data_IF_637149157064
#
_entry.id   IF_637149157064
#
_cell.length_a   1.000
_cell.length_b   1.000
_cell.length_c   1.000
_cell.angle_alpha   90.00
_cell.angle_beta   90.00
_cell.angle_gamma   90.00
#
_symmetry.space_group_name_H-M   'P 1'
#
loop_
_entity.id
_entity.type
_entity.pdbx_description
1 polymer ?
#
# COMPACT_ATOMS: atom_id res chain seq x y z
N UNK A 1 -18.04 -7.44 18.45
CA UNK A 1 -16.77 -7.37 19.42
C UNK A 1 -15.98 -6.43 18.06
N UNK A 2 -14.87 -5.28 18.09
CA UNK A 2 -14.33 -5.31 16.88
C UNK A 2 -13.13 -6.31 17.03
N UNK A 3 -12.07 -5.90 15.93
CA UNK A 3 -10.90 -6.38 15.39
C UNK A 3 -9.67 -5.83 15.05
N UNK A 4 -8.87 -6.39 14.87
CA UNK A 4 -7.55 -5.72 14.21
C UNK A 4 -7.57 -5.61 12.58
N UNK A 5 -7.85 -4.77 11.92
CA UNK A 5 -8.13 -4.39 10.17
C UNK A 5 -6.69 -5.42 10.12
N UNK A 6 -6.77 -5.31 8.73
CA UNK A 6 -5.50 -6.02 7.91
C UNK A 6 -4.25 -4.45 7.91
N UNK A 7 -4.74 -3.29 7.60
CA UNK A 7 -3.58 -2.50 7.68
C UNK A 7 -3.23 -1.79 8.60
N UNK A 8 -3.82 -2.03 9.66
CA UNK A 8 -2.79 -1.98 11.26
C UNK A 8 -2.18 -3.22 11.60
N UNK A 9 -2.44 -4.49 11.22
CA UNK A 9 -1.57 -5.67 11.67
C UNK A 9 -0.70 -5.76 10.55
N UNK A 10 -0.92 -5.21 8.78
CA UNK A 10 0.41 -5.15 8.01
C UNK A 10 1.13 -4.00 8.28
N UNK A 11 1.04 -2.88 8.71
CA UNK A 11 1.54 -1.79 9.09
C UNK A 11 2.44 -2.31 10.45
N UNK A 12 2.46 -2.49 11.24
CA UNK A 12 2.81 -2.67 12.50
C UNK A 12 3.90 -3.80 12.04
N UNK A 13 3.90 -5.26 11.66
CA UNK A 13 4.59 -6.44 11.23
C UNK A 13 5.18 -6.02 10.12
N UNK A 14 5.10 -4.90 8.91
CA UNK A 14 6.13 -5.22 8.06
C UNK A 14 7.53 -3.77 8.43
N UNK A 15 6.98 -2.69 9.44
CA UNK A 15 7.63 -1.66 9.70
C UNK A 15 7.72 0.04 8.77
N UNK A 16 5.79 -0.42 8.40
CA UNK A 16 5.91 0.55 7.86
C UNK A 16 4.45 1.49 8.43
N UNK A 17 4.86 2.17 9.09
CA UNK A 17 3.93 3.08 10.54
C UNK A 17 2.88 4.09 9.07
N UNK A 18 1.30 3.80 9.34
CA UNK A 18 0.76 4.50 8.37
C UNK A 18 1.12 6.16 8.24
N UNK A 19 1.41 6.65 9.38
CA UNK A 19 1.61 8.09 9.72
C UNK A 19 2.89 8.17 10.33
N UNK A 20 3.34 9.18 9.63
CA UNK A 20 4.67 9.55 10.39
C UNK A 20 4.76 11.75 10.10
N UNK A 21 4.90 12.18 11.56
CA UNK A 21 4.69 13.56 11.49
C UNK A 21 5.12 14.36 10.25
N UNK A 22 6.30 13.92 9.21
CA UNK A 22 7.00 14.40 8.37
C UNK A 22 6.69 14.23 7.29
N UNK A 23 5.35 13.00 6.88
CA UNK A 23 5.15 12.35 5.71
C UNK A 23 3.39 11.87 5.21
N UNK A 24 3.04 11.91 6.15
CA UNK A 24 1.19 11.59 5.96
C UNK A 24 0.67 12.50 7.33
N UNK A 25 -0.50 13.18 6.88
CA UNK A 25 -1.36 13.94 7.42
C UNK A 25 -3.21 12.79 7.36
N UNK A 26 -2.97 12.32 6.37
CA UNK A 26 -3.65 11.32 6.73
C UNK A 26 -3.78 9.78 6.22
N UNK A 27 -4.61 9.04 6.25
CA UNK A 27 -4.25 7.81 6.11
C UNK A 27 -5.72 6.92 5.61
N UNK A 28 -5.45 6.71 4.21
CA UNK A 28 -6.99 6.20 3.42
C UNK A 28 -6.93 4.75 3.21
N UNK A 29 -8.09 4.08 3.64
CA UNK A 29 -8.66 2.84 3.48
C UNK A 29 -9.25 2.97 2.17
N UNK A 30 -9.18 2.28 1.39
CA UNK A 30 -9.66 2.14 0.00
C UNK A 30 -9.88 0.65 -0.76
N UNK A 31 -11.01 0.48 -1.25
CA UNK A 31 -11.03 -0.91 -1.89
C UNK A 31 -10.38 -0.86 -3.22
N UNK A 32 -9.64 -1.63 -3.59
CA UNK A 32 -9.16 -1.34 -4.84
C UNK A 32 -10.51 -1.86 -5.78
N UNK A 33 -10.85 -2.63 -5.69
CA UNK A 33 -12.15 -3.56 -6.38
C UNK A 33 -13.85 -2.98 -5.96
N UNK A 34 -14.66 -2.17 -7.16
CA UNK A 34 -15.42 -1.86 -6.59
C UNK A 34 -16.39 -2.34 -7.24
N UNK A 35 -17.29 -3.02 -5.74
CA UNK A 35 -18.20 -4.04 -6.09
C UNK A 35 -19.51 -4.03 -6.98
N UNK A 36 -19.54 -2.80 -6.90
CA UNK A 36 -20.65 -1.78 -8.13
C UNK A 36 -20.19 -0.72 -8.65
N UNK A 37 -19.65 -0.81 -9.90
CA UNK A 37 -19.96 -0.06 -10.99
C UNK A 37 -18.96 1.11 -10.65
N UNK A 38 -18.64 1.83 -9.94
CA UNK A 38 -17.80 3.02 -9.73
C UNK A 38 -16.76 3.08 -10.24
N UNK A 39 -16.02 3.99 -10.68
CA UNK A 39 -14.81 4.55 -11.26
C UNK A 39 -14.06 5.43 -9.25
N UNK A 40 -12.72 4.81 -9.30
CA UNK A 40 -12.24 5.38 -7.88
C UNK A 40 -12.33 6.75 -8.21
N UNK A 41 -12.18 7.69 -6.99
CA UNK A 41 -11.46 9.43 -7.09
C UNK A 41 -10.17 9.33 -7.46
N UNK A 42 -9.43 9.52 -8.51
CA UNK A 42 -8.33 9.00 -8.33
C UNK A 42 -7.32 9.95 -8.74
N UNK A 43 -8.08 11.43 -8.56
CA UNK A 43 -7.30 13.06 -8.52
C UNK A 43 -7.35 13.28 -6.50
N UNK A 44 -8.24 12.59 -5.98
CA UNK A 44 -8.19 12.59 -4.81
C UNK A 44 -7.34 11.80 -4.09
N UNK A 45 -6.87 10.64 -4.69
CA UNK A 45 -6.27 9.58 -4.47
C UNK A 45 -4.54 10.48 -4.44
N UNK A 46 -4.50 10.82 -5.67
CA UNK A 46 -2.94 11.07 -6.29
C UNK A 46 -2.48 12.50 -5.24
N UNK A 47 -3.33 12.60 -4.30
CA UNK A 47 -2.85 14.24 -2.98
C UNK A 47 -1.94 13.49 -2.99
N UNK A 48 -0.87 14.80 -2.38
CA UNK A 48 0.19 14.31 -1.59
C UNK A 48 -0.15 14.27 0.05
N UNK A 49 1.00 14.06 0.43
CA UNK A 49 1.04 14.12 1.89
C UNK A 49 -0.07 13.00 2.75
N UNK A 50 -0.20 12.16 2.08
CA UNK A 50 -0.90 11.26 2.35
C UNK A 50 -0.17 9.39 2.61
N UNK A 51 -0.93 8.50 3.15
CA UNK A 51 -0.85 7.05 2.85
C UNK A 51 -1.65 6.61 2.55
N UNK A 52 -1.98 5.96 1.41
CA UNK A 52 -3.09 5.09 0.48
C UNK A 52 -2.90 3.67 1.14
N UNK A 53 -4.00 3.17 1.08
CA UNK A 53 -3.92 1.50 1.80
C UNK A 53 -5.07 0.81 0.92
N UNK A 54 -4.86 0.20 -0.26
CA UNK A 54 -5.38 -0.46 -0.99
C UNK A 54 -5.31 -1.89 -0.34
N UNK A 55 -6.76 -2.35 -0.09
CA UNK A 55 -7.53 -3.87 0.00
C UNK A 55 -7.94 -4.32 -1.34
N UNK A 56 -7.51 -5.66 -1.08
CA UNK A 56 -8.39 -6.23 -2.89
C UNK A 56 -7.82 -5.63 -3.87
N UNK A 57 -6.52 -4.72 -4.04
CA UNK A 57 -6.02 -4.31 -4.59
C UNK A 57 -5.26 -4.94 -5.81
N UNK A 58 -4.77 -6.05 -5.88
CA UNK A 58 -3.37 -6.69 -6.45
C UNK A 58 -4.23 -7.26 -7.80
N UNK A 59 -5.03 -7.60 -8.08
CA UNK A 59 -5.43 -7.68 -9.31
C UNK A 59 -5.69 -6.16 -10.28
N UNK A 60 -6.02 -5.25 -10.02
CA UNK A 60 -5.42 -3.75 -10.25
C UNK A 60 -4.30 -3.38 -9.97
N UNK A 61 -3.28 -3.75 -9.31
CA UNK A 61 -2.09 -2.79 -9.41
C UNK A 61 -1.50 -2.12 -10.23
N UNK A 62 -1.51 -2.61 -11.98
CA UNK A 62 -1.22 -2.24 -12.69
C UNK A 62 -2.27 -0.92 -13.16
N UNK A 63 -3.38 -0.90 -13.13
CA UNK A 63 -4.09 0.45 -13.17
C UNK A 63 -4.03 0.98 -12.05
N UNK A 64 -3.93 1.03 -10.88
CA UNK A 64 -3.43 1.72 -9.35
C UNK A 64 -2.75 2.47 -10.30
N UNK A 65 -1.57 2.56 -10.74
CA UNK A 65 0.30 2.36 -10.78
C UNK A 65 -0.02 3.66 -12.10
N UNK A 66 -0.88 3.25 -13.30
CA UNK A 66 -1.60 4.02 -14.56
C UNK A 66 -1.75 4.96 -13.87
N UNK A 67 -3.25 5.49 -12.87
CA UNK A 67 -4.55 6.39 -13.15
C UNK A 67 -3.52 6.86 -11.69
N UNK A 68 -2.48 6.44 -10.46
CA UNK A 68 -1.95 7.30 -9.90
C UNK A 68 -1.06 8.20 -10.57
N UNK A 69 -0.07 7.84 -11.30
CA UNK A 69 1.15 8.02 -11.98
C UNK A 69 0.09 9.49 -12.90
N UNK A 70 -0.71 9.38 -13.70
CA UNK A 70 -1.50 10.22 -14.55
C UNK A 70 -2.18 11.17 -14.00
N UNK A 71 -2.96 11.17 -12.29
CA UNK A 71 -3.02 11.99 -11.74
C UNK A 71 -2.52 12.97 -10.80
N UNK A 72 -0.98 12.46 -11.33
CA UNK A 72 0.20 13.26 -10.28
C UNK A 72 0.79 13.26 -9.38
N UNK A 73 0.85 11.66 -8.92
CA UNK A 73 1.57 11.15 -8.18
C UNK A 73 2.93 11.29 -8.39
N UNK A 74 3.98 11.51 -8.10
CA UNK A 74 5.25 11.35 -8.18
C UNK A 74 5.55 9.76 -8.81
N UNK A 75 6.57 9.28 -9.52
CA UNK A 75 6.59 8.19 -9.96
C UNK A 75 7.42 7.16 -9.21
N UNK A 76 8.48 8.48 -8.37
CA UNK A 76 9.32 7.52 -7.55
C UNK A 76 8.65 7.45 -5.92
N UNK A 77 7.00 7.66 -6.18
CA UNK A 77 6.74 7.69 -4.73
C UNK A 77 6.79 6.01 -4.26
N UNK A 78 7.26 5.87 -2.79
CA UNK A 78 7.36 4.23 -2.31
C UNK A 78 6.40 3.76 -2.17
N UNK A 79 6.21 2.79 -2.76
CA UNK A 79 5.04 1.50 -2.40
C UNK A 79 5.67 0.11 -1.79
N UNK A 80 5.08 -0.57 -1.05
CA UNK A 80 4.79 -1.67 -0.82
C UNK A 80 3.49 -2.10 -0.79
N UNK A 81 3.84 -3.76 -1.31
CA UNK A 81 3.04 -4.94 -1.21
C UNK A 81 3.42 -5.76 0.21
N UNK A 82 2.38 -6.47 1.09
CA UNK A 82 2.44 -6.85 2.33
C UNK A 82 1.39 -7.75 2.07
N UNK A 83 1.46 -9.31 2.22
CA UNK A 83 1.18 -10.51 2.02
C UNK A 83 1.19 -11.15 2.88
N UNK A 84 -0.46 -11.82 3.25
CA UNK A 84 0.01 -12.75 4.59
C UNK A 84 0.49 -11.83 5.78
N UNK A 85 -0.06 -10.36 6.28
CA UNK A 85 0.26 -9.74 6.98
C UNK A 85 0.21 -10.50 7.98
N UNK A 86 0.72 -10.12 9.31
CA UNK A 86 1.10 -10.35 10.76
C UNK A 86 1.37 -12.38 10.55
N UNK A 87 1.24 -13.16 9.67
CA UNK A 87 1.71 -14.93 9.79
C UNK A 87 2.78 -14.65 9.90
N UNK A 88 3.32 -15.98 9.93
CA UNK A 88 4.80 -16.19 9.71
C UNK A 88 5.03 -17.26 8.48
N UNK A 89 4.61 -16.68 7.83
CA UNK A 89 4.65 -16.84 6.00
C UNK A 89 4.68 -14.95 5.36
N UNK A 90 4.41 -14.19 6.34
CA UNK A 90 4.30 -13.02 6.00
C UNK A 90 5.53 -12.62 4.46
N UNK A 91 4.93 -11.88 3.59
CA UNK A 91 6.24 -11.86 2.56
C UNK A 91 5.91 -10.24 2.33
N UNK A 92 7.22 -9.43 2.36
CA UNK A 92 7.16 -8.08 2.26
C UNK A 92 7.66 -7.99 0.49
N UNK A 93 7.63 -7.28 -0.43
CA UNK A 93 8.16 -6.74 -1.18
C UNK A 93 8.27 -4.89 -1.24
N UNK A 94 8.95 -4.28 -1.78
CA UNK A 94 8.57 -2.48 -1.87
C UNK A 94 9.71 -2.38 -3.60
N UNK A 95 9.45 -0.56 -3.62
CA UNK A 95 10.16 -0.28 -4.79
C UNK A 95 9.40 0.90 -5.10
N UNK A 96 9.38 1.94 -5.84
CA UNK A 96 8.65 2.84 -5.97
C UNK A 96 7.54 2.70 -7.21
N UNK A 97 5.91 3.45 -7.51
CA UNK A 97 5.38 3.62 -8.19
C UNK A 97 5.23 2.78 -9.52
N UNK A 98 5.88 3.10 -10.17
CA UNK A 98 6.52 2.74 -11.77
C UNK A 98 7.14 1.41 -11.61
N UNK A 99 7.11 0.57 -10.30
CA UNK A 99 7.14 -0.82 -10.31
C UNK A 99 6.00 -1.48 -9.65
N UNK A 100 5.07 -0.79 -9.31
CA UNK A 100 3.83 -1.52 -8.55
C UNK A 100 3.27 -2.80 -9.66
N UNK A 101 3.07 -2.61 -10.35
CA UNK A 101 2.87 -3.52 -11.17
C UNK A 101 3.44 -4.70 -11.37
N UNK A 102 4.44 -4.55 -11.69
CA UNK A 102 6.01 -5.76 -11.51
C UNK A 102 5.86 -6.76 -10.50
N UNK A 103 5.55 -5.25 -9.76
CA UNK A 103 5.64 -6.31 -7.77
C UNK A 103 4.75 -7.18 -7.48
N UNK A 104 3.67 -6.26 -7.91
CA UNK A 104 2.35 -7.33 -7.64
C UNK A 104 2.42 -8.28 -8.15
N UNK A 105 2.99 -8.37 -9.08
CA UNK A 105 3.07 -10.39 -9.69
C UNK A 105 4.00 -11.32 -9.04
N UNK A 106 4.47 -10.76 -7.63
CA UNK A 106 5.78 -11.39 -7.09
C UNK A 106 4.94 -11.53 -5.82
N UNK A 107 3.84 -11.81 -5.35
CA UNK A 107 2.78 -11.47 -3.98
C UNK A 107 1.39 -12.45 -4.64
N UNK A 108 0.78 -13.08 -3.61
CA UNK A 108 -0.42 -13.35 -4.18
C UNK A 108 -1.20 -13.16 -3.10
N UNK A 109 -2.71 -13.24 -3.03
CA UNK A 109 -3.21 -12.92 -2.19
C UNK A 109 -3.93 -13.52 -1.16
N UNK A 110 -3.64 -13.21 0.08
CA UNK A 110 -4.25 -12.12 0.20
C UNK A 110 -2.90 -10.93 0.97
N UNK A 111 -2.97 -9.30 -0.01
CA UNK A 111 -2.14 -8.72 0.19
C UNK A 111 -2.91 -7.25 -0.12
N UNK A 112 -2.20 -6.36 1.06
CA UNK A 112 -2.34 -5.17 0.66
C UNK A 112 -1.04 -4.05 0.15
N UNK A 113 -1.75 -2.97 -0.55
CA UNK A 113 -0.73 -2.15 -1.25
C UNK A 113 -0.87 -1.09 -1.22
N UNK A 114 0.86 -0.69 0.01
CA UNK A 114 0.47 0.59 0.42
C UNK A 114 1.28 1.80 -0.04
N UNK A 115 0.91 2.74 -0.52
CA UNK A 115 1.81 4.02 -0.83
C UNK A 115 1.31 5.15 -0.47
N UNK A 116 3.34 5.67 -0.42
CA UNK A 116 3.39 6.85 0.47
C UNK A 116 5.01 7.00 0.97
N UNK A 117 5.23 8.08 1.58
CA UNK A 117 6.45 8.02 2.10
C UNK A 117 6.76 7.66 3.11
N UNK A 118 6.05 7.25 3.70
CA UNK A 118 6.14 6.30 5.01
C UNK A 118 6.87 4.33 4.73
N UNK A 119 6.59 4.34 3.74
CA UNK A 119 7.38 2.98 3.10
C UNK A 119 8.62 3.33 3.55
N UNK A 120 9.41 4.45 2.89
CA UNK A 120 10.57 4.17 3.29
C UNK A 120 11.38 4.30 4.56
N UNK A 121 10.22 4.40 5.70
CA UNK A 121 10.83 4.45 7.14
C UNK A 121 11.47 2.43 7.25
N UNK A 122 10.59 1.36 6.52
CA UNK A 122 10.62 0.13 6.52
C UNK A 122 12.58 -0.13 6.83
N UNK A 123 13.05 0.25 6.15
CA UNK A 123 14.69 -0.14 6.74
C UNK A 123 15.47 0.48 7.58
N UNK A 124 14.23 1.36 8.63
CA UNK A 124 14.66 1.68 9.83
C UNK A 124 14.34 0.50 10.65
N UNK A 125 12.72 0.12 10.50
CA UNK A 125 11.36 -0.09 11.33
C UNK A 125 11.27 -1.60 11.35
N UNK A 126 12.05 -2.06 10.35
CA UNK A 126 11.49 -3.64 10.06
C UNK A 126 12.11 -4.29 11.53
N UNK A 127 11.01 -4.90 12.06
CA UNK A 127 11.75 -5.94 12.96
C UNK A 127 11.14 -7.70 13.08
N UNK A 128 9.95 -7.25 12.46
CA UNK A 128 9.82 -8.54 11.71
C UNK A 128 10.45 -9.75 10.69
N UNK A 129 10.42 -10.89 10.98
CA UNK A 129 10.96 -12.07 9.48
C UNK A 129 10.50 -11.52 8.43
N UNK A 130 11.10 -11.55 6.99
CA UNK A 130 10.09 -11.39 6.01
C UNK A 130 10.97 -12.66 5.29
N UNK A 131 9.49 -13.65 4.57
CA UNK A 131 10.21 -14.66 3.81
C UNK A 131 9.66 -15.05 2.35
#
# INVERSE_FOLDING_TARGET
MPGITAASGCSAYSGIPLTHRDYAQSVRLVTGHLKTGGELDWENLAAEKQTLVFYMGLNQAATIQEKLIAFGMQADMPVALVENGTSVKQRVVHGVLTQLGELAQQVESPALIIVGRVVGLRDKLNWFSNY
#
